data_IF_316275558777
#
_entry.id   IF_316275558777
#
_cell.length_a   1.000
_cell.length_b   1.000
_cell.length_c   1.000
_cell.angle_alpha   90.00
_cell.angle_beta   90.00
_cell.angle_gamma   90.00
#
_symmetry.space_group_name_H-M   'P 1'
#
loop_
_entity.id
_entity.type
_entity.pdbx_description
1 polymer ?
#
# COMPACT_ATOMS: atom_id res chain seq x y z
N UNK A 1 0.64 -42.21 8.41
CA UNK A 1 1.20 -40.41 9.29
C UNK A 1 1.92 -39.74 8.77
N UNK A 2 1.46 -39.24 8.06
CA UNK A 2 2.23 -38.31 6.74
C UNK A 2 1.39 -36.64 7.18
N UNK A 3 1.85 -35.71 7.65
CA UNK A 3 1.46 -34.24 8.16
C UNK A 3 1.15 -33.65 6.78
N UNK A 4 -0.19 -33.58 6.49
CA UNK A 4 -0.59 -32.02 5.90
C UNK A 4 0.40 -31.10 5.72
N UNK A 5 1.10 -30.63 4.62
CA UNK A 5 2.47 -29.76 4.28
C UNK A 5 1.78 -28.41 4.15
N UNK A 6 0.98 -27.64 5.01
CA UNK A 6 0.51 -26.70 4.98
C UNK A 6 1.53 -25.56 4.71
N UNK A 7 1.96 -25.55 3.56
CA UNK A 7 3.33 -24.24 3.49
C UNK A 7 2.49 -22.73 4.02
N UNK A 8 3.18 -22.48 5.35
CA UNK A 8 2.02 -21.30 5.95
C UNK A 8 3.30 -20.36 5.83
N UNK A 9 3.19 -19.54 4.93
CA UNK A 9 4.13 -17.95 5.09
C UNK A 9 3.29 -17.27 5.66
N UNK A 10 4.46 -17.10 6.65
CA UNK A 10 4.33 -15.36 7.51
C UNK A 10 3.62 -14.07 6.84
N UNK A 11 2.69 -13.50 7.29
CA UNK A 11 2.27 -12.23 7.09
C UNK A 11 3.84 -10.94 7.63
N UNK A 12 3.69 -9.52 7.22
CA UNK A 12 4.59 -8.46 7.65
C UNK A 12 3.64 -8.03 8.24
N UNK A 13 3.61 -7.40 9.35
CA UNK A 13 2.39 -6.60 10.08
C UNK A 13 3.00 -5.29 10.02
N UNK A 14 4.02 -5.16 9.84
CA UNK A 14 4.60 -3.34 9.73
C UNK A 14 3.92 -2.77 8.10
N UNK A 15 3.61 -4.01 7.25
CA UNK A 15 3.42 -3.63 6.11
C UNK A 15 1.97 -3.37 6.00
N UNK A 16 0.89 -4.37 6.96
CA UNK A 16 0.08 -4.15 7.21
C UNK A 16 -1.03 -2.83 7.36
N UNK A 17 0.51 -2.39 8.82
CA UNK A 17 -0.12 -1.10 9.03
C UNK A 17 0.50 0.11 8.70
N UNK A 18 0.96 0.00 7.30
CA UNK A 18 1.66 0.86 6.29
C UNK A 18 0.36 1.30 4.71
N UNK A 19 -0.06 -0.04 4.91
CA UNK A 19 -1.38 -0.22 3.76
C UNK A 19 -2.43 0.71 4.02
N UNK A 20 -3.07 0.23 5.83
CA UNK A 20 -4.10 1.60 6.55
C UNK A 20 -3.52 2.56 6.63
N UNK A 21 -2.57 3.06 6.54
CA UNK A 21 -1.73 4.30 6.34
C UNK A 21 -1.87 4.87 4.97
N UNK A 22 -1.88 4.61 4.28
CA UNK A 22 -2.01 4.49 3.03
C UNK A 22 -3.24 5.09 2.31
N UNK A 23 -4.18 3.89 3.17
CA UNK A 23 -5.74 4.09 2.90
C UNK A 23 -6.03 5.08 3.77
N UNK A 24 -6.21 5.70 4.37
CA UNK A 24 -6.08 6.93 5.49
C UNK A 24 -5.89 8.02 5.09
N UNK A 25 -4.67 8.34 4.62
CA UNK A 25 -4.06 9.41 3.84
C UNK A 25 -4.84 9.37 2.12
N UNK A 26 -4.89 8.58 1.53
CA UNK A 26 -5.87 8.50 0.38
C UNK A 26 -7.42 9.14 0.67
N UNK A 27 -7.73 8.54 1.90
CA UNK A 27 -9.38 9.15 2.52
C UNK A 27 -9.22 10.78 2.84
N UNK A 28 -7.94 11.09 3.47
CA UNK A 28 -7.89 12.61 3.97
C UNK A 28 -7.67 13.32 3.03
N UNK A 29 -7.12 13.08 2.05
CA UNK A 29 -6.31 13.82 0.55
C UNK A 29 -6.83 14.14 -0.59
N UNK A 30 -7.42 12.71 -0.71
CA UNK A 30 -7.87 12.65 -2.28
C UNK A 30 -6.53 12.36 -3.22
N UNK A 31 -5.13 12.19 -2.73
CA UNK A 31 -4.64 11.68 -3.45
C UNK A 31 -4.16 10.42 -3.86
N UNK A 32 -3.95 9.86 -4.59
CA UNK A 32 -3.16 8.19 -4.74
C UNK A 32 -1.76 7.92 -3.99
N UNK A 33 -1.21 6.56 -3.77
CA UNK A 33 -0.49 6.29 -3.09
C UNK A 33 0.74 5.60 -4.22
N UNK A 34 1.64 5.94 -4.59
CA UNK A 34 2.66 5.64 -5.20
C UNK A 34 3.30 3.89 -4.80
N UNK A 35 3.84 3.24 -5.91
CA UNK A 35 4.08 2.12 -4.88
C UNK A 35 5.49 1.93 -4.12
N UNK A 36 5.48 1.58 -2.78
CA UNK A 36 6.58 1.48 -1.57
C UNK A 36 5.94 3.08 -1.46
N UNK A 37 4.65 3.39 -1.15
CA UNK A 37 4.87 4.66 -0.35
C UNK A 37 4.67 4.72 1.48
N UNK A 38 5.07 5.63 1.88
CA UNK A 38 5.26 5.86 3.39
C UNK A 38 4.69 7.00 3.99
N UNK A 39 4.74 6.85 5.12
CA UNK A 39 4.05 7.96 6.43
C UNK A 39 4.80 9.02 5.61
N UNK A 40 4.78 10.74 5.44
CA UNK A 40 5.42 11.95 5.07
C UNK A 40 5.95 12.15 3.72
N UNK A 41 5.75 11.08 2.89
CA UNK A 41 6.35 11.00 1.36
C UNK A 41 4.96 11.88 0.42
N UNK A 42 5.33 12.22 -0.72
CA UNK A 42 3.90 12.69 -1.60
C UNK A 42 2.89 11.75 -2.03
N UNK A 43 2.24 11.82 -2.06
CA UNK A 43 1.19 11.18 -2.75
C UNK A 43 1.15 11.97 -4.43
N UNK A 44 0.25 11.36 -5.23
CA UNK A 44 0.17 11.69 -6.48
C UNK A 44 -1.28 12.18 -6.59
N UNK A 45 -1.87 13.32 -7.41
CA UNK A 45 -2.96 14.16 -7.91
C UNK A 45 -3.66 13.31 -8.79
N UNK A 46 -4.43 12.74 -8.48
CA UNK A 46 -4.90 11.84 -9.65
C UNK A 46 -5.98 12.63 -10.80
N UNK A 47 -5.27 12.90 -11.54
CA UNK A 47 -5.47 14.05 -13.35
C UNK A 47 -5.38 13.05 -14.25
N UNK A 48 -5.71 13.49 -15.29
CA UNK A 48 -5.28 12.94 -16.61
C UNK A 48 -4.31 13.29 -16.90
N UNK A 49 -3.76 14.69 -16.55
CA UNK A 49 -2.25 15.28 -17.00
C UNK A 49 -0.82 13.78 -16.47
N UNK A 50 -1.58 13.91 -15.38
CA UNK A 50 -0.60 12.97 -14.54
C UNK A 50 -0.49 11.63 -15.23
N UNK A 51 -1.72 10.83 -15.88
CA UNK A 51 -1.01 9.66 -16.39
C UNK A 51 -0.57 9.61 -17.69
N UNK A 52 0.48 8.54 -17.30
CA UNK A 52 1.66 8.38 -18.27
C UNK A 52 2.71 9.17 -18.13
N UNK A 53 2.87 9.84 -16.78
CA UNK A 53 4.03 10.63 -16.63
C UNK A 53 4.81 10.71 -15.82
N UNK A 54 4.02 10.10 -14.73
CA UNK A 54 4.89 9.43 -13.46
C UNK A 54 4.92 7.85 -13.52
#
# INVERSE_FOLDING_TARGET
MIADPTFEIGRNLEETFRQLQAFKFVRDTGKVTPAGWKPGEEGIEPTIENAGRI
#
